data_IF_642972900576
#
_entry.id   IF_642972900576
#
_cell.length_a   1.000
_cell.length_b   1.000
_cell.length_c   1.000
_cell.angle_alpha   90.00
_cell.angle_beta   90.00
_cell.angle_gamma   90.00
#
_symmetry.space_group_name_H-M   'P 1'
#
loop_
_entity.id
_entity.type
_entity.pdbx_description
1 polymer ?
#
# COMPACT_ATOMS: atom_id res chain seq x y z
N UNK A 1 4.89 5.67 -10.61
CA UNK A 1 5.47 4.59 -10.01
C UNK A 1 6.49 4.63 -10.56
N UNK A 2 7.97 4.51 -10.16
CA UNK A 2 9.08 4.46 -10.83
C UNK A 2 9.10 3.26 -11.15
N UNK A 3 9.04 2.55 -12.66
CA UNK A 3 8.99 1.53 -12.77
C UNK A 3 10.74 1.26 -13.12
N UNK A 4 10.99 0.25 -12.30
CA UNK A 4 12.11 -0.46 -12.68
C UNK A 4 12.79 -0.65 -14.14
N UNK A 5 13.83 -0.56 -14.59
CA UNK A 5 13.83 -0.64 -16.26
C UNK A 5 13.43 -1.77 -16.64
N UNK A 6 13.74 -3.00 -16.01
CA UNK A 6 13.36 -4.45 -16.56
C UNK A 6 11.88 -4.75 -16.53
N UNK A 7 10.64 -3.92 -16.28
CA UNK A 7 9.45 -3.54 -16.31
C UNK A 7 9.01 -2.58 -17.36
N UNK A 8 9.67 -3.07 -18.42
CA UNK A 8 9.21 -2.29 -19.67
C UNK A 8 8.01 -3.66 -20.41
N UNK A 9 6.85 -3.93 -20.58
CA UNK A 9 6.03 -4.11 -21.08
C UNK A 9 4.62 -4.41 -20.33
N UNK A 10 3.58 -5.17 -21.43
CA UNK A 10 2.26 -4.90 -20.66
C UNK A 10 2.38 -5.84 -19.16
N UNK A 11 1.49 -6.02 -18.11
CA UNK A 11 1.64 -6.99 -17.25
C UNK A 11 0.99 -8.29 -17.57
N UNK A 12 1.96 -8.77 -17.17
CA UNK A 12 1.55 -10.37 -17.18
C UNK A 12 1.28 -11.41 -15.91
N UNK A 13 0.29 -12.39 -15.59
CA UNK A 13 0.08 -13.16 -14.76
C UNK A 13 1.03 -14.05 -14.68
N UNK A 14 1.57 -14.21 -13.54
CA UNK A 14 2.43 -15.11 -12.63
C UNK A 14 1.78 -16.45 -12.63
N UNK A 15 1.17 -17.19 -13.35
CA UNK A 15 0.20 -18.52 -13.63
C UNK A 15 0.94 -20.05 -12.71
N UNK A 16 2.33 -19.73 -13.17
CA UNK A 16 3.03 -20.75 -12.15
C UNK A 16 3.12 -20.15 -10.76
N UNK A 17 3.06 -19.21 -10.11
CA UNK A 17 2.98 -18.89 -8.76
C UNK A 17 1.89 -19.97 -8.42
N UNK A 18 1.00 -19.99 -8.61
CA UNK A 18 -0.39 -21.05 -7.75
C UNK A 18 0.13 -22.38 -7.69
N UNK A 19 0.84 -23.29 -8.37
CA UNK A 19 1.59 -24.33 -8.16
C UNK A 19 2.65 -24.33 -6.99
N UNK A 20 3.30 -23.48 -6.92
CA UNK A 20 3.93 -23.06 -5.75
C UNK A 20 3.49 -22.84 -4.63
N UNK A 21 2.64 -22.01 -4.30
CA UNK A 21 1.97 -21.93 -3.37
C UNK A 21 1.07 -23.23 -2.94
N UNK A 22 0.61 -23.48 -3.61
CA UNK A 22 -0.05 -25.39 -3.20
C UNK A 22 1.34 -26.39 -2.82
N UNK A 23 2.15 -26.03 -3.70
CA UNK A 23 3.57 -26.95 -2.87
C UNK A 23 3.74 -26.50 -1.58
N UNK A 24 4.04 -25.08 -1.42
CA UNK A 24 4.26 -24.75 -0.29
C UNK A 24 3.39 -24.97 0.97
N UNK A 25 2.02 -24.55 0.66
CA UNK A 25 0.85 -25.02 1.23
C UNK A 25 0.78 -25.94 1.91
N UNK A 26 1.12 -27.34 1.27
CA UNK A 26 0.88 -28.83 1.53
C UNK A 26 2.21 -29.15 2.97
N UNK A 27 3.30 -28.48 2.30
CA UNK A 27 4.53 -28.92 2.95
C UNK A 27 4.72 -28.43 4.42
N UNK A 28 4.43 -27.49 4.74
CA UNK A 28 4.33 -25.91 5.45
C UNK A 28 3.97 -26.70 6.82
N UNK A 29 4.22 -27.18 7.63
CA UNK A 29 3.87 -27.73 9.17
C UNK A 29 3.27 -26.49 9.96
N UNK A 30 4.35 -25.22 9.83
CA UNK A 30 4.08 -24.30 10.85
C UNK A 30 3.00 -22.72 10.05
N UNK A 31 2.15 -22.92 10.24
CA UNK A 31 1.35 -21.69 9.72
C UNK A 31 1.40 -20.32 9.92
N UNK A 32 2.80 -19.56 10.05
CA UNK A 32 2.47 -18.41 10.18
C UNK A 32 2.24 -17.19 9.01
N UNK A 33 1.82 -15.91 9.83
CA UNK A 33 1.34 -15.41 8.77
C UNK A 33 1.68 -15.36 7.43
N UNK A 34 1.28 -14.94 6.39
CA UNK A 34 1.74 -14.46 4.82
C UNK A 34 1.30 -13.66 4.99
N UNK A 35 2.34 -12.35 3.70
CA UNK A 35 1.98 -11.26 3.55
C UNK A 35 1.65 -12.13 2.39
N UNK A 36 0.78 -11.12 1.96
CA UNK A 36 0.41 -10.98 -0.06
C UNK A 36 0.73 -9.45 -0.26
N UNK A 37 1.88 -8.98 -0.69
CA UNK A 37 2.44 -7.87 -1.66
C UNK A 37 3.59 -7.86 -1.30
N UNK A 38 4.59 -7.10 -1.95
CA UNK A 38 5.71 -6.94 -1.56
C UNK A 38 6.23 -5.56 -2.73
N UNK A 39 6.43 -6.37 -4.10
CA UNK A 39 7.26 -5.03 -4.64
C UNK A 39 5.95 -4.56 -6.17
N UNK A 40 4.94 -5.03 -6.23
CA UNK A 40 3.74 -4.76 -7.05
C UNK A 40 2.13 -5.24 -6.09
N UNK A 41 1.25 -4.55 -6.27
CA UNK A 41 0.04 -4.79 -5.64
C UNK A 41 -0.62 -5.86 -6.17
N UNK A 42 -1.05 -6.62 -5.48
CA UNK A 42 -1.53 -8.10 -5.83
C UNK A 42 -3.00 -7.90 -6.59
N UNK A 43 -3.49 -6.89 -6.63
CA UNK A 43 -4.80 -6.71 -6.87
C UNK A 43 -4.83 -5.71 -7.92
N UNK A 44 -3.59 -6.09 -8.98
CA UNK A 44 -3.86 -4.90 -9.97
C UNK A 44 -4.96 -5.09 -11.00
N UNK A 45 -5.42 -3.77 -11.97
CA UNK A 45 -6.82 -4.76 -13.04
C UNK A 45 -7.00 -5.48 -13.56
N UNK A 46 -5.60 -6.43 -13.93
CA UNK A 46 -5.55 -7.53 -14.60
C UNK A 46 -5.68 -8.84 -13.72
N UNK A 47 -5.98 -8.79 -12.01
CA UNK A 47 -6.30 -9.51 -11.33
C UNK A 47 -7.84 -9.61 -11.64
N UNK A 48 -8.85 -8.81 -11.63
CA UNK A 48 -9.74 -8.94 -12.43
C UNK A 48 -10.38 -9.81 -12.85
N UNK A 49 -9.32 -9.75 -14.17
CA UNK A 49 -9.48 -11.47 -15.39
C UNK A 49 -8.95 -12.30 -14.93
N UNK A 50 -8.17 -12.74 -14.96
CA UNK A 50 -6.95 -13.23 -14.40
C UNK A 50 -6.49 -14.16 -12.83
N UNK A 51 -7.60 -13.52 -12.21
CA UNK A 51 -7.89 -14.49 -10.30
C UNK A 51 -6.63 -14.80 -9.81
N UNK A 52 -5.42 -14.68 -10.16
CA UNK A 52 -4.68 -15.24 -9.84
C UNK A 52 -3.95 -15.17 -8.51
N UNK A 53 -4.30 -13.99 -8.30
CA UNK A 53 -4.31 -13.75 -6.73
C UNK A 53 -5.07 -14.40 -5.83
N UNK A 54 -6.62 -14.31 -6.37
CA UNK A 54 -7.95 -15.00 -5.77
C UNK A 54 -7.54 -16.69 -5.71
N UNK A 55 -7.14 -17.07 -6.30
CA UNK A 55 -6.69 -18.68 -6.14
C UNK A 55 -5.50 -18.77 -5.13
N UNK A 56 -4.65 -18.34 -5.16
CA UNK A 56 -3.49 -18.37 -4.23
C UNK A 56 -3.90 -18.06 -2.70
N UNK A 57 -4.70 -16.77 -2.62
CA UNK A 57 -4.92 -16.46 -1.01
C UNK A 57 -6.32 -17.76 -1.30
N UNK A 58 -7.16 -18.06 -1.86
CA UNK A 58 -8.04 -19.58 -1.73
C UNK A 58 -7.02 -20.90 -0.56
N UNK A 59 -5.82 -21.21 -1.72
CA UNK A 59 -5.11 -22.11 -1.65
C UNK A 59 -4.67 -21.83 -0.09
N UNK A 60 -4.32 -20.60 0.69
CA UNK A 60 -3.88 -20.38 1.63
C UNK A 60 -4.64 -20.50 2.62
N UNK A 61 -5.82 -19.82 2.06
CA UNK A 61 -6.97 -19.61 3.52
C UNK A 61 -7.37 -21.19 3.82
N UNK A 62 -7.27 -22.17 2.49
CA UNK A 62 -7.89 -23.69 3.19
C UNK A 62 -7.05 -24.23 3.67
N UNK A 63 -5.32 -24.19 3.59
CA UNK A 63 -4.80 -24.91 4.66
C UNK A 63 -4.41 -23.76 5.74
N UNK A 64 -5.31 -23.08 5.84
CA UNK A 64 -5.27 -22.15 7.50
C UNK A 64 -4.05 -20.97 7.80
N UNK A 65 -3.48 -20.79 6.44
CA UNK A 65 -2.53 -19.77 7.04
C UNK A 65 -3.25 -18.46 7.15
N UNK A 66 -2.73 -17.73 8.14
CA UNK A 66 -3.52 -16.16 8.67
C UNK A 66 -2.52 -15.23 7.64
N UNK A 67 -3.44 -13.90 6.85
CA UNK A 67 -3.29 -13.57 6.08
C UNK A 67 -3.05 -12.27 6.42
N UNK A 68 -2.12 -11.30 5.55
CA UNK A 68 -1.92 -9.88 5.40
C UNK A 68 -2.22 -9.50 4.04
N UNK A 69 -3.53 -8.96 3.74
CA UNK A 69 -3.32 -8.26 2.19
C UNK A 69 -2.54 -6.77 2.41
N UNK A 70 -2.26 -6.69 1.37
CA UNK A 70 -1.65 -4.95 1.17
C UNK A 70 -1.78 -4.66 -0.16
N UNK A 71 -2.60 -3.84 -0.40
CA UNK A 71 -2.89 -3.25 -0.97
C UNK A 71 -3.59 -1.96 -1.73
N UNK A 72 -3.68 -1.19 -2.65
CA UNK A 72 -4.19 0.40 -3.01
C UNK A 72 -5.71 0.09 -3.61
N UNK A 73 -6.03 -1.09 -4.30
CA UNK A 73 -7.56 -1.64 -5.27
C UNK A 73 -8.44 -1.98 -4.17
N UNK A 74 -9.54 -1.21 -4.32
CA UNK A 74 -10.79 -1.62 -3.87
C UNK A 74 -11.18 -3.46 -4.35
N UNK A 75 -10.59 -3.78 -5.67
CA UNK A 75 -11.04 -4.91 -5.75
C UNK A 75 -10.64 -6.43 -4.42
N UNK A 76 -9.97 -5.86 -3.61
CA UNK A 76 -9.91 -6.72 -2.56
C UNK A 76 -10.52 -7.02 -2.22
N UNK A 77 -11.84 -6.08 -2.29
CA UNK A 77 -13.45 -6.51 -1.23
C UNK A 77 -13.90 -7.88 -1.92
N UNK A 78 -13.92 -8.47 -3.64
CA UNK A 78 -14.08 -9.13 -3.91
C UNK A 78 -13.79 -10.51 -3.45
N UNK A 79 -13.15 -10.38 -2.58
CA UNK A 79 -12.26 -11.77 -1.62
C UNK A 79 -12.98 -11.75 -0.57
N UNK A 80 -13.47 -11.02 -0.04
CA UNK A 80 -14.59 -11.12 1.25
C UNK A 80 -14.90 -12.71 1.61
N UNK A 81 -15.14 -13.31 0.81
CA UNK A 81 -15.99 -14.85 1.02
C UNK A 81 -14.44 -15.86 1.59
N UNK A 82 -13.23 -15.32 1.05
CA UNK A 82 -12.53 -16.23 1.53
C UNK A 82 -11.68 -15.87 2.83
N UNK A 83 -11.66 -14.62 2.76
CA UNK A 83 -11.31 -13.88 3.88
C UNK A 83 -11.88 -14.15 5.54
N UNK A 84 -12.90 -14.36 5.15
CA UNK A 84 -13.79 -14.70 6.41
C UNK A 84 -13.71 -16.58 6.85
N UNK A 85 -12.61 -17.24 6.12
CA UNK A 85 -12.62 -18.68 6.10
C UNK A 85 -10.86 -18.47 7.33
N UNK A 86 -10.26 -17.54 7.42
CA UNK A 86 -8.98 -17.82 8.15
C UNK A 86 -9.34 -16.35 9.04
N UNK A 87 -7.84 -16.45 9.73
CA UNK A 87 -7.56 -15.28 10.32
C UNK A 87 -7.15 -13.84 9.17
N UNK A 88 -7.48 -13.69 8.60
CA UNK A 88 -7.45 -12.03 7.46
C UNK A 88 -7.10 -11.06 8.44
N UNK A 89 -5.78 -10.11 7.66
CA UNK A 89 -5.95 -8.77 7.81
C UNK A 89 -5.80 -7.38 6.89
N UNK A 90 -6.82 -7.19 5.94
CA UNK A 90 -6.80 -6.09 4.82
C UNK A 90 -5.97 -4.79 5.61
N UNK A 91 -5.15 -4.69 4.68
CA UNK A 91 -4.06 -2.97 4.92
C UNK A 91 -4.21 -2.21 3.58
N UNK A 92 -5.26 -1.65 3.58
CA UNK A 92 -5.29 -0.76 2.36
C UNK A 92 -4.34 0.21 2.52
N UNK A 93 -3.88 0.61 1.03
CA UNK A 93 -3.11 1.74 1.19
C UNK A 93 -4.09 3.13 1.02
N UNK A 94 -4.64 4.42 1.67
CA UNK A 94 -5.16 5.77 1.20
C UNK A 94 -3.83 6.56 1.98
N UNK A 95 -3.11 7.39 0.90
CA UNK A 95 -2.35 8.70 0.97
C UNK A 95 -2.77 9.76 1.45
N UNK A 96 -4.18 9.88 0.96
CA UNK A 96 -4.29 11.29 1.03
C UNK A 96 -6.30 11.28 0.70
N UNK A 97 -6.93 11.75 1.23
CA UNK A 97 -8.40 11.82 1.20
C UNK A 97 -8.83 12.78 -0.41
N UNK A 98 -7.69 13.35 -1.01
CA UNK A 98 -7.81 14.41 -2.05
C UNK A 98 -7.48 13.75 -3.31
N UNK A 99 -8.35 13.68 -3.81
CA UNK A 99 -8.38 13.28 -5.73
C UNK A 99 -7.43 13.40 -6.61
N UNK A 100 -6.77 14.84 -6.42
CA UNK A 100 -6.24 15.96 -7.65
C UNK A 100 -4.54 15.08 -6.88
N UNK A 101 -4.37 15.33 -5.63
CA UNK A 101 -3.01 14.50 -5.23
C UNK A 101 -2.77 13.13 -5.40
N UNK A 102 -3.98 12.16 -4.88
CA UNK A 102 -4.20 10.70 -5.46
C UNK A 102 -3.67 10.75 -6.98
N UNK A 103 -4.45 11.25 -7.53
CA UNK A 103 -4.52 11.42 -8.92
C UNK A 103 -2.57 11.04 -9.12
N UNK A 104 -1.93 12.19 -8.93
CA UNK A 104 -0.11 13.13 -8.90
C UNK A 104 0.50 11.77 -8.53
N UNK A 105 0.45 11.56 -7.24
CA UNK A 105 1.19 10.21 -6.75
C UNK A 105 0.84 9.02 -6.69
N UNK A 106 0.02 8.25 -7.36
CA UNK A 106 -1.01 7.05 -7.80
C UNK A 106 -1.48 7.28 -8.46
N UNK A 107 -1.41 7.31 -9.93
CA UNK A 107 -2.40 7.71 -11.01
C UNK A 107 -2.55 6.47 -11.50
N UNK A 108 -2.59 5.28 -11.11
CA UNK A 108 -3.14 3.77 -11.90
C UNK A 108 -3.89 3.30 -10.34
N UNK A 109 -4.28 3.91 -9.85
CA UNK A 109 -4.77 3.09 -8.16
C UNK A 109 -5.92 3.82 -8.30
N UNK A 110 -7.20 3.25 -7.85
CA UNK A 110 -8.24 3.30 -7.00
C UNK A 110 -8.38 4.91 -6.90
N UNK A 111 -9.42 5.59 -6.96
CA UNK A 111 -9.83 7.25 -6.38
C UNK A 111 -9.75 6.52 -4.59
N UNK A 112 -9.62 7.87 -3.73
CA UNK A 112 -9.82 7.23 -2.21
C UNK A 112 -11.08 6.78 -1.61
N UNK A 113 -12.01 7.59 -2.17
CA UNK A 113 -13.53 6.96 -1.92
C UNK A 113 -13.84 5.71 -1.85
N UNK A 114 -13.63 5.35 -3.18
CA UNK A 114 -13.61 3.56 -3.58
C UNK A 114 -12.85 2.95 -2.65
N UNK A 115 -11.46 3.21 -2.51
CA UNK A 115 -10.57 2.28 -1.18
C UNK A 115 -11.27 2.57 0.16
N UNK A 116 -11.73 3.73 0.91
CA UNK A 116 -12.24 4.01 1.89
C UNK A 116 -13.68 3.44 2.19
N UNK A 117 -14.30 3.17 0.82
CA UNK A 117 -15.81 1.87 0.77
C UNK A 117 -15.11 0.69 0.46
N UNK A 118 -14.16 0.34 0.09
CA UNK A 118 -14.22 -0.95 0.56
C UNK A 118 -13.56 -1.14 1.99
N UNK A 119 -12.70 -0.31 2.40
CA UNK A 119 -12.23 -0.81 3.77
C UNK A 119 -13.73 -1.03 4.97
N UNK A 120 -15.01 -0.05 4.62
CA UNK A 120 -15.99 -0.35 4.93
C UNK A 120 -16.54 -1.54 4.82
N UNK A 121 -16.45 -2.25 3.58
CA UNK A 121 -17.26 -3.80 2.92
C UNK A 121 -16.48 -4.93 3.83
N UNK A 122 -15.05 -4.83 4.07
CA UNK A 122 -14.37 -5.37 4.40
C UNK A 122 -15.10 -5.54 6.39
N UNK A 123 -15.06 -4.25 6.73
CA UNK A 123 -15.37 -3.81 7.91
C UNK A 123 -16.72 -4.45 8.54
N UNK A 124 -17.51 -4.54 7.79
CA UNK A 124 -18.83 -5.01 7.77
C UNK A 124 -19.20 -6.55 8.30
N UNK A 125 -18.37 -7.10 7.52
CA UNK A 125 -18.15 -8.66 7.86
C UNK A 125 -17.02 -9.53 8.90
N UNK A 126 -16.73 -8.20 9.76
CA UNK A 126 -16.00 -8.42 10.82
C UNK A 126 -14.48 -8.80 10.45
N UNK A 127 -14.15 -8.37 9.06
CA UNK A 127 -12.54 -8.83 8.80
C UNK A 127 -11.58 -7.23 9.24
N UNK A 128 -10.61 -7.60 10.30
CA UNK A 128 -10.16 -5.81 10.53
C UNK A 128 -9.05 -5.82 9.49
N UNK A 129 -9.52 -3.87 9.47
CA UNK A 129 -9.08 -3.64 8.54
C UNK A 129 -8.31 -2.76 9.22
N UNK A 130 -7.02 -1.86 8.02
CA UNK A 130 -6.17 -1.29 8.65
C UNK A 130 -5.82 -0.22 7.10
N UNK A 131 -5.48 0.88 7.89
CA UNK A 131 -5.32 1.75 6.67
C UNK A 131 -3.24 2.56 6.80
N UNK A 132 -3.02 2.26 5.32
CA UNK A 132 -1.61 3.03 5.41
C UNK A 132 -1.70 4.26 4.67
N UNK A 133 -1.23 5.25 5.50
CA UNK A 133 -0.25 6.63 4.78
C UNK A 133 1.29 6.07 4.49
N UNK A 134 0.91 5.51 3.30
CA UNK A 134 2.39 5.08 2.80
C UNK A 134 3.01 4.95 1.85
N UNK A 135 3.32 5.80 1.36
CA UNK A 135 4.33 7.40 1.73
C UNK A 135 3.67 8.83 2.02
N UNK A 136 3.92 9.02 3.27
CA UNK A 136 3.76 10.56 3.57
C UNK A 136 4.74 11.55 2.76
N UNK A 137 4.52 12.50 1.66
CA UNK A 137 5.70 13.26 0.97
C UNK A 137 5.24 14.51 1.31
N UNK A 138 6.63 15.28 2.16
CA UNK A 138 6.33 16.56 2.67
C UNK A 138 6.23 17.27 1.56
N UNK A 139 5.43 18.74 1.95
CA UNK A 139 4.96 19.30 1.18
C UNK A 139 3.74 18.96 -0.45
N UNK A 140 3.09 17.69 -0.42
CA UNK A 140 2.29 17.35 -1.02
C UNK A 140 1.18 16.91 0.00
N UNK A 141 1.26 15.70 0.32
CA UNK A 141 -0.05 14.81 1.36
C UNK A 141 0.41 14.99 2.86
N UNK A 142 1.15 15.93 3.10
CA UNK A 142 1.83 16.11 4.88
C UNK A 142 0.87 17.64 4.75
N UNK A 143 -0.39 18.04 4.64
CA UNK A 143 -1.01 18.68 5.40
C UNK A 143 -1.91 18.35 5.96
N UNK A 144 -2.76 19.46 7.78
CA UNK A 144 -2.94 18.66 8.65
C UNK A 144 -3.98 18.94 8.47
N UNK A 145 -4.60 19.53 7.72
CA UNK A 145 -6.13 19.58 7.72
C UNK A 145 -7.03 18.40 6.69
N UNK A 146 -6.09 18.54 5.65
CA UNK A 146 -6.34 16.89 4.89
C UNK A 146 -5.87 16.10 5.91
N UNK A 147 -5.45 15.69 6.81
CA UNK A 147 -5.19 14.37 6.96
C UNK A 147 -6.07 13.83 8.42
N UNK A 148 -6.66 15.35 8.77
CA UNK A 148 -7.69 14.69 9.88
C UNK A 148 -8.77 14.68 9.36
N UNK A 149 -9.10 15.42 8.01
CA UNK A 149 -10.79 14.72 7.14
C UNK A 149 -10.33 13.14 7.05
N UNK A 150 -8.86 12.94 6.69
CA UNK A 150 -8.45 11.56 5.99
C UNK A 150 -9.20 10.38 7.31
N UNK A 151 -8.54 10.95 8.64
CA UNK A 151 -8.21 9.70 9.66
C UNK A 151 -9.92 9.80 9.64
N UNK A 152 -10.45 11.46 10.28
CA UNK A 152 -12.14 11.62 10.50
C UNK A 152 -12.80 10.17 9.09
N UNK A 153 -12.79 10.64 8.19
CA UNK A 153 -13.09 9.46 7.13
C UNK A 153 -12.50 8.00 7.44
N UNK A 154 -11.62 7.58 7.94
CA UNK A 154 -11.50 6.40 8.25
C UNK A 154 -11.90 5.35 9.36
N UNK A 155 -11.60 6.43 9.86
CA UNK A 155 -12.39 6.10 11.64
C UNK A 155 -14.19 6.30 11.32
N UNK A 156 -14.70 6.93 10.58
CA UNK A 156 -16.29 6.62 10.28
C UNK A 156 -16.58 5.89 9.68
N UNK A 157 -15.54 4.43 8.93
CA UNK A 157 -15.58 3.49 8.40
C UNK A 157 -15.08 2.21 9.21
N UNK A 158 -14.86 2.48 10.42
CA UNK A 158 -14.43 1.54 11.82
C UNK A 158 -13.20 1.01 11.10
N UNK A 159 -12.10 1.70 10.84
CA UNK A 159 -10.35 1.41 10.75
C UNK A 159 -9.97 2.08 12.38
N UNK A 160 -9.36 1.32 12.78
CA UNK A 160 -9.16 1.34 14.35
C UNK A 160 -7.42 1.50 14.16
N UNK A 161 -6.75 1.34 13.42
CA UNK A 161 -5.38 1.52 13.41
C UNK A 161 -4.51 1.77 11.61
N UNK A 162 -3.91 3.29 11.85
CA UNK A 162 -3.07 3.49 11.10
C UNK A 162 -1.77 3.28 11.00
N UNK A 163 -1.05 3.00 9.94
CA UNK A 163 0.37 2.98 9.49
C UNK A 163 1.21 3.93 8.85
N UNK A 164 1.92 5.10 9.06
CA UNK A 164 2.52 5.59 8.34
C UNK A 164 3.78 5.41 8.09
N UNK A 165 4.54 6.37 7.12
CA UNK A 165 5.91 6.34 6.99
C UNK A 165 6.15 7.24 5.64
N UNK A 166 7.40 8.12 6.27
CA UNK A 166 7.69 8.90 4.86
C UNK A 166 8.45 8.42 3.38
N UNK A 167 8.53 9.14 2.41
CA UNK A 167 8.90 8.39 1.36
C UNK A 167 10.30 8.18 1.10
N UNK A 168 10.30 6.88 0.73
CA UNK A 168 11.90 6.16 0.82
C UNK A 168 12.16 6.30 -0.76
N UNK A 169 12.35 7.49 -1.56
CA UNK A 169 12.89 7.25 -2.95
C UNK A 169 14.00 6.24 -3.23
N UNK A 170 13.58 5.31 -4.02
CA UNK A 170 14.73 4.48 -4.93
C UNK A 170 16.08 5.58 -5.66
N UNK A 171 16.96 5.05 -5.33
CA UNK A 171 18.07 5.28 -6.32
C UNK A 171 17.77 5.80 -7.82
N UNK A 172 17.87 6.84 -8.05
CA UNK A 172 17.91 7.64 -9.46
C UNK A 172 16.45 8.39 -9.70
N UNK A 173 15.45 8.53 -8.76
CA UNK A 173 14.29 8.94 -8.46
C UNK A 173 14.64 10.43 -8.60
N UNK A 174 15.36 11.11 -7.78
CA UNK A 174 15.54 12.71 -7.62
C UNK A 174 16.28 13.20 -9.15
N UNK A 175 17.30 12.32 -9.92
CA UNK A 175 17.84 12.26 -11.13
C UNK A 175 16.80 12.44 -12.04
N UNK A 176 15.62 11.83 -11.76
CA UNK A 176 14.49 11.46 -13.05
C UNK A 176 13.59 12.61 -12.38
N UNK A 177 13.38 12.82 -11.38
CA UNK A 177 11.83 14.12 -10.49
C UNK A 177 12.77 15.55 -11.47
N UNK A 178 14.22 15.93 -11.18
CA UNK A 178 14.84 16.60 -11.79
C UNK A 178 14.64 16.84 -13.23
N UNK A 179 14.53 16.04 -13.97
CA UNK A 179 14.44 16.31 -15.82
C UNK A 179 12.98 16.24 -15.61
N UNK A 180 11.70 16.00 -15.04
CA UNK A 180 10.47 16.00 -15.06
C UNK A 180 9.99 17.14 -14.42
N UNK A 181 9.82 17.76 -13.22
CA UNK A 181 9.78 18.43 -12.59
C UNK A 181 10.79 19.15 -11.94
N UNK A 182 11.45 20.58 -12.54
CA UNK A 182 12.90 21.01 -11.35
C UNK A 182 12.03 21.53 -9.96
N UNK A 183 10.83 22.48 -10.06
CA UNK A 183 10.61 22.84 -8.85
C UNK A 183 10.11 21.88 -7.84
N UNK A 184 9.26 20.98 -8.34
CA UNK A 184 9.47 20.07 -7.18
C UNK A 184 10.52 19.37 -6.83
N UNK A 185 11.53 18.39 -7.59
CA UNK A 185 12.94 18.41 -7.12
C UNK A 185 13.60 19.29 -6.19
N UNK A 186 13.69 20.46 -6.33
CA UNK A 186 13.88 21.61 -5.33
C UNK A 186 13.63 21.66 -4.13
N UNK A 187 11.85 21.60 -4.02
CA UNK A 187 11.29 21.49 -2.97
C UNK A 187 11.54 20.07 -1.68
N UNK A 188 11.67 18.91 -2.71
CA UNK A 188 11.64 17.54 -1.75
C UNK A 188 13.02 17.67 -1.56
N UNK A 189 14.20 17.91 -2.58
CA UNK A 189 15.80 17.97 -2.40
C UNK A 189 15.93 18.26 -0.89
N UNK A 190 15.54 19.42 -0.46
CA UNK A 190 15.68 19.93 0.78
C UNK A 190 15.61 19.26 2.34
N UNK A 191 14.38 18.26 2.12
CA UNK A 191 14.25 17.23 2.86
C UNK A 191 15.35 15.87 2.62
N UNK A 192 15.72 15.80 1.41
CA UNK A 192 16.76 14.12 1.75
C UNK A 192 17.86 14.77 1.63
N UNK A 193 18.79 15.84 1.00
CA UNK A 193 20.05 16.25 0.80
C UNK A 193 20.73 16.13 2.14
N UNK A 194 20.37 16.26 3.06
CA UNK A 194 21.30 15.77 4.18
C UNK A 194 21.20 14.79 4.89
N UNK A 195 20.52 13.55 4.19
CA UNK A 195 19.90 12.41 4.79
C UNK A 195 21.03 11.01 4.30
N UNK A 196 20.44 10.21 4.69
CA UNK A 196 21.48 8.92 4.65
C UNK A 196 20.78 8.05 3.43
N UNK A 197 21.71 7.02 2.85
CA UNK A 197 21.10 5.84 1.87
C UNK A 197 21.57 4.80 2.47
N UNK A 198 20.42 3.62 2.43
CA UNK A 198 20.37 2.31 2.91
C UNK A 198 19.68 1.75 1.71
N UNK A 199 20.00 0.78 1.69
CA UNK A 199 19.66 -0.82 0.62
C UNK A 199 19.13 0.17 -0.13
N UNK A 200 19.76 0.73 -1.28
CA UNK A 200 18.94 0.99 -2.66
C UNK A 200 18.14 2.17 -2.18
N UNK A 201 17.87 2.70 -1.06
CA UNK A 201 16.67 3.87 -0.80
C UNK A 201 17.33 5.22 -0.61
N UNK A 202 17.21 6.28 -0.72
CA UNK A 202 17.47 7.50 -0.27
C UNK A 202 16.41 7.85 1.14
N UNK A 203 16.74 7.98 2.68
CA UNK A 203 15.97 8.52 3.40
C UNK A 203 16.27 10.18 3.97
N UNK A 204 15.39 10.81 4.34
CA UNK A 204 15.19 12.07 4.76
C UNK A 204 15.91 11.45 7.05
N UNK A 205 16.87 12.70 6.95
CA UNK A 205 17.02 12.38 8.42
C UNK A 205 16.19 12.03 9.18
N UNK A 206 16.57 11.11 10.08
CA UNK A 206 15.99 10.65 11.25
C UNK A 206 15.21 11.82 12.10
N UNK A 207 15.44 12.73 12.31
CA UNK A 207 15.16 14.02 13.14
C UNK A 207 13.61 14.90 12.32
N UNK A 208 13.92 14.39 11.10
CA UNK A 208 12.87 15.38 9.90
C UNK A 208 11.76 14.14 9.90
N UNK A 209 12.06 12.78 9.42
CA UNK A 209 10.86 11.74 9.92
C UNK A 209 10.03 11.85 11.16
N UNK A 210 11.02 11.74 11.93
CA UNK A 210 9.83 11.82 13.41
C UNK A 210 9.04 12.56 13.36
N UNK A 211 9.80 14.72 13.01
CA UNK A 211 9.06 15.32 13.77
C UNK A 211 7.54 15.17 12.27
N UNK A 212 7.77 14.95 11.18
CA UNK A 212 6.37 14.50 10.22
C UNK A 212 5.78 13.29 10.97
N UNK A 213 6.24 12.48 11.24
CA UNK A 213 5.15 11.46 12.10
C UNK A 213 4.28 12.19 13.53
N UNK A 214 5.34 12.93 14.05
CA UNK A 214 4.74 13.15 15.53
C UNK A 214 3.97 14.17 15.41
N UNK A 215 3.83 15.30 14.23
CA UNK A 215 2.86 15.82 13.82
C UNK A 215 1.26 15.36 13.48
N UNK A 216 1.41 14.25 13.15
CA UNK A 216 0.69 13.16 13.20
C UNK A 216 -0.42 12.86 14.08
N UNK A 217 0.88 12.50 15.20
CA UNK A 217 0.26 11.77 16.45
C UNK A 217 -0.89 12.11 16.85
N UNK A 218 -1.11 13.59 17.30
CA UNK A 218 -2.56 13.63 18.25
C UNK A 218 -3.66 13.64 17.41
N UNK A 219 -3.56 13.57 15.86
CA UNK A 219 -4.54 13.43 15.06
C UNK A 219 -5.41 11.74 14.91
N UNK A 220 -4.61 10.89 15.47
CA UNK A 220 -5.09 9.43 15.06
C UNK A 220 -5.59 8.66 16.53
#
# INVERSE_FOLDING_TARGET
>A
AVKFPSFRGPARPRTMLLDKVEEMARSTREKLPVMISDCTDPYQPLEGECRVTRRCVKVLAENHFPLLIVTKSDLVARDIDIFIQTKTVVSMTVTTIRDDIAALIEPHAPPPDLRISALRTIGEQGIPTVARVDPIIPTINDDEDDFEELVSALANVGVRQITASTLKPVRGFFSKLRDLNPELHRRLWNFYKDGESAMGYRYMRKTERQRIIERFRPIV
#
